data_IF_657989231415
#
_entry.id   IF_657989231415
#
_cell.length_a   1.000
_cell.length_b   1.000
_cell.length_c   1.000
_cell.angle_alpha   90.00
_cell.angle_beta   90.00
_cell.angle_gamma   90.00
#
_symmetry.space_group_name_H-M   'P 1'
#
loop_
_entity.id
_entity.type
_entity.pdbx_description
1 polymer ?
#
# COMPACT_ATOMS: atom_id res chain seq x y z
N UNK A 1 15.35 -10.29 -4.42
CA UNK A 1 15.34 -11.81 -3.32
C UNK A 1 14.51 -11.27 -2.49
N UNK A 2 13.49 -12.06 -1.76
CA UNK A 2 12.89 -11.79 -0.51
C UNK A 2 13.92 -10.99 0.53
N UNK A 3 13.70 -9.91 0.89
CA UNK A 3 14.18 -9.26 1.72
C UNK A 3 13.97 -10.03 3.42
N UNK A 4 14.61 -10.23 3.99
CA UNK A 4 14.82 -11.28 4.89
C UNK A 4 14.30 -10.63 6.26
N UNK A 5 13.43 -11.42 6.78
CA UNK A 5 12.60 -10.82 8.23
C UNK A 5 13.33 -10.08 9.41
N UNK A 6 12.51 -9.28 9.91
CA UNK A 6 13.22 -8.32 11.02
C UNK A 6 13.87 -9.62 11.81
N UNK A 7 13.84 -10.61 12.52
CA UNK A 7 14.25 -11.26 13.36
C UNK A 7 15.68 -12.02 12.88
N UNK A 8 15.55 -12.27 11.30
CA UNK A 8 17.06 -12.92 10.83
C UNK A 8 18.12 -11.69 10.22
N UNK A 9 17.52 -10.88 10.32
CA UNK A 9 18.36 -9.50 10.59
C UNK A 9 19.01 -9.41 11.83
N UNK A 10 18.61 -9.67 12.62
CA UNK A 10 18.82 -9.20 13.95
C UNK A 10 20.39 -8.92 13.92
N UNK A 11 20.78 -10.90 14.08
CA UNK A 11 22.23 -11.43 14.17
C UNK A 11 23.46 -10.64 12.96
N UNK A 12 22.76 -10.48 11.81
CA UNK A 12 23.88 -9.47 10.82
C UNK A 12 23.85 -7.89 10.96
N UNK A 13 22.61 -7.41 11.87
CA UNK A 13 23.37 -5.98 12.43
C UNK A 13 24.14 -6.37 13.46
N UNK A 14 24.16 -7.13 13.94
CA UNK A 14 24.93 -6.83 15.57
C UNK A 14 26.49 -7.45 15.12
N UNK A 15 26.61 -8.38 14.16
CA UNK A 15 27.56 -8.17 13.52
C UNK A 15 28.29 -6.70 12.88
N UNK A 16 27.71 -6.20 12.33
CA UNK A 16 27.68 -4.91 11.50
C UNK A 16 28.11 -3.59 12.36
N UNK A 17 28.07 -3.77 13.58
CA UNK A 17 28.18 -3.08 14.79
C UNK A 17 29.50 -3.94 15.21
N UNK A 18 29.92 -4.67 15.08
CA UNK A 18 31.25 -5.63 15.96
C UNK A 18 32.42 -4.32 15.94
N UNK A 19 33.44 -4.81 16.97
CA UNK A 19 34.64 -3.82 17.30
C UNK A 19 34.66 -2.56 17.73
N UNK A 20 33.41 -2.36 18.67
CA UNK A 20 33.64 -1.14 19.82
C UNK A 20 33.21 0.04 19.38
N UNK A 21 33.47 0.20 17.88
CA UNK A 21 33.41 1.14 17.05
C UNK A 21 31.79 2.22 17.10
N UNK A 22 31.98 3.21 16.97
CA UNK A 22 30.51 4.27 16.76
C UNK A 22 30.45 4.07 15.33
N UNK A 23 29.43 3.43 14.83
CA UNK A 23 28.97 2.75 13.45
C UNK A 23 27.40 3.73 13.47
N UNK A 24 27.52 4.66 11.97
CA UNK A 24 26.42 5.24 11.39
C UNK A 24 25.09 3.58 10.55
N UNK A 25 24.37 4.16 11.17
CA UNK A 25 23.37 3.00 10.60
C UNK A 25 23.18 3.39 9.30
N UNK A 26 23.97 3.98 8.29
CA UNK A 26 24.01 3.98 7.05
C UNK A 26 25.00 2.82 6.78
N UNK A 27 25.87 2.65 7.64
CA UNK A 27 27.34 1.56 7.60
C UNK A 27 26.68 0.00 7.92
N UNK A 28 25.80 0.24 8.95
CA UNK A 28 25.03 -0.79 9.20
C UNK A 28 24.39 -1.81 7.67
N UNK A 29 23.00 -0.49 7.23
CA UNK A 29 22.49 -1.14 6.16
C UNK A 29 23.21 -1.56 4.74
N UNK A 30 24.56 -1.02 4.77
CA UNK A 30 25.18 -1.50 3.56
C UNK A 30 25.85 -2.69 4.07
N UNK A 31 26.50 -2.89 5.28
CA UNK A 31 26.97 -4.09 5.64
C UNK A 31 26.05 -5.15 5.44
N UNK A 32 24.91 -5.33 6.09
CA UNK A 32 23.61 -6.49 6.03
C UNK A 32 23.00 -6.53 4.38
N UNK A 33 23.51 -5.34 3.80
CA UNK A 33 22.88 -5.77 2.55
C UNK A 33 23.73 -6.84 1.41
N UNK A 34 25.28 -6.10 2.01
CA UNK A 34 26.52 -7.11 1.53
C UNK A 34 26.24 -8.70 2.21
N UNK A 35 25.99 -8.47 3.18
CA UNK A 35 25.72 -9.81 3.63
C UNK A 35 24.66 -10.76 3.06
N UNK A 36 23.64 -10.69 3.07
CA UNK A 36 22.58 -10.68 3.20
C UNK A 36 22.45 -11.19 1.55
N UNK A 37 23.18 -10.27 0.40
CA UNK A 37 23.16 -10.18 -0.88
C UNK A 37 22.45 -9.65 -1.43
N UNK A 38 21.60 -8.83 -0.92
CA UNK A 38 20.44 -8.00 -1.46
C UNK A 38 20.88 -7.40 -2.46
N UNK A 39 20.16 -6.95 -3.53
CA UNK A 39 20.68 -6.11 -4.82
C UNK A 39 20.03 -4.50 -4.69
N UNK A 40 20.79 -3.45 -5.14
CA UNK A 40 19.84 -2.23 -5.16
C UNK A 40 18.19 -1.86 -5.31
N UNK A 41 17.33 -2.80 -6.10
CA UNK A 41 16.21 -3.15 -5.94
C UNK A 41 15.63 -3.64 -4.71
N UNK A 42 16.14 -4.23 -3.89
CA UNK A 42 15.83 -4.91 -3.07
C UNK A 42 15.44 -4.42 -1.94
N UNK A 43 16.77 -3.14 -2.00
CA UNK A 43 16.79 -2.01 -0.96
C UNK A 43 16.17 -0.69 -0.84
N UNK A 44 15.09 -0.58 -2.12
CA UNK A 44 15.00 0.31 -2.24
C UNK A 44 13.24 -0.23 -2.49
N UNK A 45 12.43 -1.31 -1.91
CA UNK A 45 11.68 -2.01 -2.05
C UNK A 45 10.82 -0.83 -0.80
N UNK A 46 10.47 -0.26 -0.88
CA UNK A 46 8.68 0.84 -0.35
C UNK A 46 7.66 -0.33 0.31
N UNK A 47 7.61 0.25 1.69
CA UNK A 47 6.22 -0.50 2.08
C UNK A 47 5.72 -0.42 0.96
N UNK A 48 4.08 -0.82 1.18
CA UNK A 48 2.49 -0.50 0.61
C UNK A 48 2.39 1.08 0.39
N UNK A 49 2.78 1.72 1.61
CA UNK A 49 2.93 3.27 2.05
C UNK A 49 3.23 3.98 1.53
N UNK A 50 4.52 3.71 0.70
CA UNK A 50 5.14 4.65 -0.16
C UNK A 50 5.81 5.33 0.75
N UNK A 51 5.88 5.39 2.39
CA UNK A 51 6.79 6.23 2.96
C UNK A 51 7.79 6.11 3.19
N UNK A 52 8.40 4.45 3.57
CA UNK A 52 10.05 4.08 3.70
C UNK A 52 10.38 2.82 3.11
N UNK A 53 11.42 2.66 3.00
CA UNK A 53 11.99 1.03 2.39
C UNK A 53 11.67 0.28 3.34
N UNK A 54 11.11 -1.02 3.12
CA UNK A 54 10.86 -2.01 3.78
C UNK A 54 12.22 -2.53 4.59
N UNK A 55 13.06 -2.57 4.00
CA UNK A 55 14.60 -3.31 4.46
C UNK A 55 15.17 -2.20 5.44
N UNK A 56 14.93 -1.05 5.16
CA UNK A 56 15.52 -0.01 6.49
C UNK A 56 14.48 -0.14 7.57
N UNK A 57 12.76 -0.10 7.41
CA UNK A 57 12.65 -0.32 8.48
C UNK A 57 12.68 -1.47 9.47
N UNK A 58 12.72 -2.31 8.71
CA UNK A 58 13.40 -3.95 9.70
C UNK A 58 14.52 -3.82 10.34
N UNK A 59 15.54 -3.02 9.92
CA UNK A 59 16.46 -2.95 10.39
C UNK A 59 16.69 -2.25 11.46
N UNK A 60 15.97 -1.05 11.27
CA UNK A 60 15.41 -0.12 12.59
C UNK A 60 14.91 -0.81 13.56
N UNK A 61 13.53 -1.51 13.34
CA UNK A 61 13.51 -2.63 14.23
C UNK A 61 14.34 -3.54 15.04
N UNK A 62 15.22 -3.90 14.61
CA UNK A 62 16.29 -5.05 15.07
C UNK A 62 17.39 -4.13 15.50
N UNK A 63 17.31 -2.87 15.40
CA UNK A 63 18.48 -2.37 16.50
C UNK A 63 17.29 -1.71 17.40
N UNK A 64 15.73 -1.18 17.50
CA UNK A 64 15.41 -1.16 18.98
C UNK A 64 15.37 -1.89 19.65
N UNK A 65 14.87 -3.25 18.93
CA UNK A 65 14.86 -4.48 20.30
C UNK A 65 15.83 -4.36 20.71
N UNK A 66 17.20 -4.44 19.75
CA UNK A 66 18.26 -4.91 21.06
C UNK A 66 18.78 -4.26 21.42
N UNK A 67 18.65 -3.00 21.66
CA UNK A 67 18.61 -1.60 22.42
C UNK A 67 17.95 -1.77 23.52
N UNK A 68 16.59 -1.88 23.86
CA UNK A 68 15.76 -2.50 24.91
C UNK A 68 16.41 -3.62 25.42
N UNK A 69 17.22 -4.45 25.01
CA UNK A 69 17.68 -6.17 25.57
C UNK A 69 18.95 -5.36 25.83
N UNK A 70 19.03 -4.19 25.39
CA UNK A 70 20.84 -3.70 26.05
C UNK A 70 21.81 -4.22 25.47
N UNK A 71 21.87 -4.72 24.65
CA UNK A 71 23.08 -5.48 23.58
C UNK A 71 23.64 -4.36 22.31
N UNK A 72 22.83 -2.94 22.43
CA UNK A 72 22.99 -2.13 21.72
C UNK A 72 22.75 -0.52 21.95
N UNK A 73 23.44 0.53 21.75
CA UNK A 73 23.20 1.43 22.69
C UNK A 73 23.50 3.20 21.14
N UNK A 74 22.78 3.72 21.44
CA UNK A 74 22.23 4.87 20.26
C UNK A 74 23.29 5.94 21.29
N UNK A 75 24.65 6.09 20.14
CA UNK A 75 25.28 7.20 20.74
C UNK A 75 24.97 8.55 20.37
N UNK A 76 24.37 8.68 19.27
CA UNK A 76 23.73 10.13 18.72
C UNK A 76 22.96 9.92 17.86
N UNK A 77 22.31 10.67 17.42
CA UNK A 77 21.37 10.76 16.03
C UNK A 77 22.15 9.72 14.96
N UNK A 78 21.63 8.52 15.23
CA UNK A 78 21.73 7.81 13.52
C UNK A 78 22.96 6.77 13.88
N UNK A 79 23.84 6.78 14.86
CA UNK A 79 24.88 6.50 15.58
C UNK A 79 24.71 5.41 16.39
N UNK A 80 25.01 4.08 16.48
CA UNK A 80 24.96 2.95 17.12
C UNK A 80 26.41 2.62 17.86
N UNK A 81 26.07 1.78 18.41
CA UNK A 81 27.71 1.01 19.57
C UNK A 81 27.06 -0.22 19.99
N UNK A 82 27.86 -1.36 19.93
CA UNK A 82 27.91 -2.47 20.55
C UNK A 82 27.46 -1.87 22.32
N UNK A 83 27.13 -2.98 22.96
CA UNK A 83 27.72 -2.31 24.47
C UNK A 83 28.26 -3.89 25.13
N UNK A 84 28.82 -3.64 26.66
CA UNK A 84 29.76 -5.01 26.53
C UNK A 84 29.16 -6.04 26.55
N UNK A 85 28.05 -6.20 26.96
CA UNK A 85 27.18 -7.35 27.26
C UNK A 85 26.87 -8.11 25.36
N UNK A 86 26.76 -6.53 24.50
CA UNK A 86 26.45 -7.29 22.85
C UNK A 86 27.84 -7.96 22.43
N UNK A 87 29.10 -7.07 22.82
CA UNK A 87 30.33 -7.84 22.51
C UNK A 87 30.34 -9.49 22.89
N UNK A 88 29.98 -9.49 24.09
CA UNK A 88 30.43 -10.55 24.92
C UNK A 88 29.28 -11.58 24.52
N UNK A 89 28.13 -11.39 23.87
CA UNK A 89 26.91 -12.62 22.99
C UNK A 89 28.03 -12.51 22.00
N UNK A 90 28.36 -11.66 21.20
CA UNK A 90 28.80 -11.91 19.72
C UNK A 90 29.85 -12.75 19.77
N UNK A 91 31.08 -12.83 20.64
CA UNK A 91 32.16 -13.43 20.86
C UNK A 91 31.87 -15.11 21.59
N UNK A 92 30.65 -15.42 21.84
CA UNK A 92 29.98 -16.46 21.80
C UNK A 92 29.56 -17.29 20.79
N UNK A 93 29.49 -16.40 19.64
CA UNK A 93 29.23 -17.20 18.22
C UNK A 93 27.64 -17.62 17.57
N UNK A 94 26.80 -16.99 18.16
CA UNK A 94 25.42 -17.44 18.71
C UNK A 94 25.06 -17.61 17.24
N UNK A 95 24.35 -19.11 16.74
CA UNK A 95 23.69 -19.55 15.87
C UNK A 95 22.59 -18.52 15.19
N UNK A 96 21.40 -17.75 15.83
CA UNK A 96 20.64 -16.94 16.04
C UNK A 96 20.69 -16.12 16.76
N UNK A 97 20.03 -14.88 16.60
CA UNK A 97 19.71 -13.85 17.73
C UNK A 97 18.07 -13.71 17.40
N UNK A 98 16.60 -14.03 17.88
CA UNK A 98 15.84 -13.61 17.52
C UNK A 98 14.65 -12.81 18.80
N UNK A 99 13.58 -12.68 18.44
CA UNK A 99 12.93 -12.25 20.11
C UNK A 99 12.90 -12.98 21.22
N UNK A 100 12.18 -14.05 20.52
CA UNK A 100 12.82 -15.47 21.83
C UNK A 100 14.14 -15.12 22.58
N UNK A 101 15.39 -15.29 22.06
CA UNK A 101 16.63 -15.19 22.55
C UNK A 101 16.60 -14.01 23.57
N UNK A 102 16.32 -13.04 22.73
CA UNK A 102 16.36 -11.29 23.85
C UNK A 102 15.19 -11.36 24.87
N UNK A 103 14.18 -12.28 25.42
CA UNK A 103 13.59 -12.84 26.26
C UNK A 103 14.54 -12.91 27.47
N UNK A 104 15.50 -13.91 27.11
CA UNK A 104 16.37 -14.17 28.27
C UNK A 104 17.43 -12.66 28.85
N UNK A 105 16.90 -11.99 28.57
CA UNK A 105 17.57 -10.15 29.10
C UNK A 105 16.42 -9.65 30.31
N UNK A 106 16.92 -9.07 31.27
CA UNK A 106 15.44 -8.62 31.63
C UNK A 106 15.59 -7.35 31.59
N UNK A 107 15.97 -6.37 31.01
CA UNK A 107 15.74 -5.35 30.73
C UNK A 107 14.70 -5.55 29.11
N UNK A 108 14.91 -6.45 28.56
CA UNK A 108 13.73 -6.40 27.36
C UNK A 108 12.34 -7.05 27.60
N UNK A 109 12.33 -7.38 28.75
CA UNK A 109 10.82 -8.34 29.38
C UNK A 109 10.36 -7.41 29.78
N UNK A 110 11.21 -6.39 31.02
CA UNK A 110 10.74 -5.44 31.71
C UNK A 110 10.08 -4.24 30.84
N UNK A 111 10.34 -3.94 29.49
CA UNK A 111 10.15 -2.91 28.50
C UNK A 111 9.10 -3.92 27.38
N UNK A 112 8.97 -5.32 27.49
CA UNK A 112 8.03 -5.22 26.84
C UNK A 112 6.96 -6.08 27.79
N UNK A 113 6.63 -5.88 29.37
CA UNK A 113 5.40 -5.87 29.71
C UNK A 113 4.93 -4.91 30.36
N UNK A 114 5.97 -3.35 29.97
CA UNK A 114 5.74 -2.25 30.12
C UNK A 114 4.31 -1.73 29.02
N UNK A 115 4.46 -2.32 27.80
CA UNK A 115 3.58 -2.36 27.01
C UNK A 115 2.14 -3.02 27.19
N UNK A 116 1.91 -3.77 28.37
CA UNK A 116 0.80 -4.49 28.69
C UNK A 116 0.28 -3.36 29.96
N UNK A 117 -0.82 -3.68 29.95
CA UNK A 117 -1.92 -2.99 31.38
C UNK A 117 -1.62 -4.06 32.59
N UNK A 118 -1.07 -3.88 33.84
CA UNK A 118 -1.17 -4.49 34.81
C UNK A 118 -1.41 -5.80 35.05
N UNK A 119 -1.01 -7.07 35.01
CA UNK A 119 -1.43 -8.39 34.75
C UNK A 119 -2.39 -8.49 36.39
N UNK A 120 -3.50 -8.50 35.92
CA UNK A 120 -4.32 -9.40 37.60
C UNK A 120 -3.79 -11.07 36.95
N UNK A 121 -3.11 -11.55 38.27
CA UNK A 121 -3.05 -12.85 38.46
C UNK A 121 -4.13 -13.40 37.46
N UNK A 122 -4.18 -14.55 37.02
CA UNK A 122 -4.37 -15.62 36.58
C UNK A 122 -4.19 -16.35 34.86
N UNK A 123 -2.94 -16.84 35.14
CA UNK A 123 -2.94 -18.65 33.70
C UNK A 123 -3.05 -17.84 32.34
N UNK A 124 -2.75 -16.65 31.95
CA UNK A 124 -3.01 -16.21 30.76
C UNK A 124 -1.84 -15.36 30.41
N UNK A 125 -0.94 -15.66 30.00
CA UNK A 125 0.14 -14.98 29.93
C UNK A 125 -0.18 -14.37 28.34
N UNK A 126 -0.30 -13.37 27.45
CA UNK A 126 -1.00 -13.30 26.16
C UNK A 126 0.26 -13.88 25.53
N UNK A 127 0.06 -14.75 25.07
CA UNK A 127 0.92 -15.82 24.00
C UNK A 127 0.80 -14.52 22.89
N UNK A 128 2.22 -13.80 23.33
CA UNK A 128 2.81 -12.74 21.93
C UNK A 128 3.57 -13.89 21.07
N UNK A 129 2.62 -13.94 19.59
CA UNK A 129 3.24 -15.18 18.90
C UNK A 129 4.55 -14.94 18.52
N UNK A 130 4.99 -16.27 18.61
CA UNK A 130 6.50 -16.36 18.22
C UNK A 130 6.93 -16.00 16.68
N UNK A 131 5.79 -15.51 15.83
CA UNK A 131 5.77 -15.11 14.78
C UNK A 131 5.58 -14.05 14.00
N UNK A 132 6.04 -12.70 15.48
CA UNK A 132 6.34 -11.49 14.80
C UNK A 132 7.94 -11.64 13.42
N UNK A 133 7.26 -12.07 12.52
CA UNK A 133 8.63 -11.66 11.24
C UNK A 133 8.34 -10.21 10.94
N UNK A 134 7.16 -9.45 10.92
CA UNK A 134 6.76 -8.50 10.78
C UNK A 134 7.07 -7.11 11.28
N UNK A 135 7.05 -6.25 10.79
CA UNK A 135 7.20 -4.89 11.98
C UNK A 135 5.61 -4.50 12.08
N UNK A 136 5.46 -3.84 13.17
CA UNK A 136 4.27 -3.40 13.47
C UNK A 136 3.37 -2.42 12.39
N UNK A 137 4.25 -2.04 11.61
CA UNK A 137 3.60 -1.37 10.19
C UNK A 137 3.65 -1.73 9.29
N UNK A 138 4.35 -3.05 8.86
CA UNK A 138 3.48 -3.61 8.10
C UNK A 138 2.63 -4.94 8.44
N UNK A 139 2.48 -5.05 9.92
CA UNK A 139 1.34 -5.70 10.50
C UNK A 139 0.05 -5.37 10.37
N UNK A 140 0.21 -3.44 10.44
CA UNK A 140 -0.98 -2.50 10.32
C UNK A 140 -1.46 -2.55 8.76
N UNK A 141 -0.26 -2.14 7.94
CA UNK A 141 -0.72 -2.19 6.73
C UNK A 141 -1.24 -3.37 6.14
N UNK A 142 -1.45 -4.73 6.42
CA UNK A 142 -1.54 -6.26 6.18
C UNK A 142 -2.92 -5.99 6.29
N UNK A 143 -3.44 -5.49 7.69
CA UNK A 143 -4.48 -5.39 8.18
C UNK A 143 -5.61 -4.59 7.44
N UNK A 144 -4.75 -3.02 6.82
CA UNK A 144 -5.80 -2.54 6.06
C UNK A 144 -5.92 -2.82 4.91
N UNK A 145 -4.75 -3.68 4.15
CA UNK A 145 -5.12 -3.85 3.23
C UNK A 145 -6.41 -5.19 2.93
N UNK A 146 -6.68 -5.56 3.87
CA UNK A 146 -7.54 -7.22 4.17
C UNK A 146 -8.87 -6.41 3.89
N UNK A 147 -8.98 -5.52 4.90
CA UNK A 147 -10.22 -4.99 4.96
C UNK A 147 -10.11 -4.23 3.39
N UNK A 148 -9.59 -3.40 2.93
CA UNK A 148 -9.74 -2.64 1.88
C UNK A 148 -10.38 -3.68 0.49
N UNK A 149 -9.78 -5.10 0.67
CA UNK A 149 -9.90 -5.95 -0.47
C UNK A 149 -11.28 -6.70 0.02
N UNK A 150 -11.63 -6.40 1.36
CA UNK A 150 -13.44 -7.03 1.42
C UNK A 150 -14.43 -6.15 0.76
N UNK A 151 -14.21 -4.77 1.06
CA UNK A 151 -14.90 -3.38 0.97
C UNK A 151 -15.02 -3.88 -0.56
N UNK A 152 -13.75 -3.78 -0.97
CA UNK A 152 -13.63 -3.54 -2.65
C UNK A 152 -14.69 -4.57 -3.20
N UNK A 153 -14.37 -5.72 -2.71
CA UNK A 153 -15.50 -6.81 -2.83
C UNK A 153 -16.65 -6.65 -3.22
N UNK A 154 -17.22 -6.28 -2.20
CA UNK A 154 -18.27 -6.01 -1.67
C UNK A 154 -19.15 -4.76 -2.34
N UNK A 155 -18.54 -3.77 -2.40
CA UNK A 155 -18.67 -2.37 -3.74
C UNK A 155 -18.97 -3.11 -4.96
N UNK A 156 -18.13 -3.77 -5.44
CA UNK A 156 -18.50 -4.69 -6.48
C UNK A 156 -19.66 -5.62 -6.57
N UNK A 157 -19.83 -6.54 -5.84
CA UNK A 157 -21.40 -6.90 -5.51
C UNK A 157 -22.64 -6.08 -5.44
N UNK A 158 -22.59 -5.33 -5.02
CA UNK A 158 -23.58 -3.76 -4.85
C UNK A 158 -23.51 -3.54 -6.08
N UNK A 159 -22.86 -2.64 -6.94
CA UNK A 159 -22.42 -2.21 -8.03
C UNK A 159 -23.43 -3.23 -9.08
N UNK A 160 -22.85 -4.58 -9.14
CA UNK A 160 -23.40 -5.74 -10.07
C UNK A 160 -25.03 -5.75 -9.81
N UNK A 161 -25.30 -5.87 -8.53
CA UNK A 161 -27.32 -5.95 -8.06
C UNK A 161 -27.91 -4.36 -8.64
N UNK A 162 -27.18 -3.66 -8.69
CA UNK A 162 -27.83 -2.46 -8.56
C UNK A 162 -28.43 -2.49 -10.18
N UNK A 163 -29.56 -1.22 -10.42
CA UNK A 163 -30.17 -1.41 -11.76
C UNK A 163 -29.49 -0.72 -12.60
N UNK A 164 -29.17 -0.82 -13.97
CA UNK A 164 -28.22 -0.45 -15.24
C UNK A 164 -27.71 1.22 -14.85
N UNK A 165 -29.08 1.98 -14.61
CA UNK A 165 -28.70 3.22 -14.72
C UNK A 165 -27.82 3.64 -13.31
N UNK A 166 -27.63 2.91 -12.12
CA UNK A 166 -26.69 3.29 -11.35
C UNK A 166 -25.93 2.96 -11.38
N UNK A 167 -25.02 1.82 -12.61
CA UNK A 167 -23.77 1.96 -13.18
C UNK A 167 -23.40 3.30 -13.51
N UNK A 168 -24.32 3.83 -14.57
CA UNK A 168 -24.01 5.05 -15.17
C UNK A 168 -23.91 6.25 -14.40
N UNK A 169 -24.47 6.59 -13.12
CA UNK A 169 -23.98 7.52 -12.04
C UNK A 169 -22.98 7.05 -11.44
N UNK A 170 -22.81 5.69 -11.54
CA UNK A 170 -21.23 5.80 -10.31
C UNK A 170 -20.22 6.08 -11.33
N UNK A 171 -20.32 5.78 -12.38
CA UNK A 171 -18.85 6.18 -13.39
C UNK A 171 -18.78 7.26 -13.39
N UNK A 172 -20.02 8.36 -13.35
CA UNK A 172 -19.96 9.76 -13.15
C UNK A 172 -19.25 10.59 -12.33
N UNK A 173 -20.32 10.32 -11.22
CA UNK A 173 -19.50 10.79 -10.01
C UNK A 173 -18.30 10.19 -9.59
N UNK A 174 -17.25 8.95 -9.80
CA UNK A 174 -16.51 8.48 -9.93
C UNK A 174 -15.10 9.43 -11.06
N UNK A 175 -15.47 10.12 -12.20
CA UNK A 175 -14.41 10.58 -12.92
C UNK A 175 -14.71 11.94 -12.19
N UNK A 176 -15.95 12.93 -12.09
CA UNK A 176 -16.09 13.57 -11.38
C UNK A 176 -15.37 13.87 -10.05
N UNK A 177 -14.90 12.76 -9.09
CA UNK A 177 -14.15 12.43 -7.97
C UNK A 177 -12.86 12.54 -8.18
N UNK A 178 -12.43 11.87 -9.01
CA UNK A 178 -11.19 12.01 -9.88
C UNK A 178 -10.71 13.27 -10.97
N UNK A 179 -11.69 14.49 -10.92
CA UNK A 179 -11.17 15.66 -11.09
C UNK A 179 -11.36 16.15 -12.50
N UNK A 180 -12.23 15.00 -13.23
CA UNK A 180 -12.87 15.23 -14.86
C UNK A 180 -13.59 16.54 -14.83
N UNK A 181 -13.67 17.18 -15.87
CA UNK A 181 -15.13 18.67 -15.45
C UNK A 181 -14.34 19.68 -14.54
N UNK A 182 -13.50 19.74 -14.37
CA UNK A 182 -13.38 21.30 -13.46
C UNK A 182 -13.68 21.40 -12.27
N UNK A 183 -14.58 21.05 -11.62
CA UNK A 183 -15.60 20.76 -10.25
C UNK A 183 -17.20 21.87 -10.77
N UNK A 184 -17.31 22.69 -12.51
CA UNK A 184 -18.30 23.03 -12.66
C UNK A 184 -19.47 21.50 -13.20
N UNK A 185 -20.70 21.71 -12.22
CA UNK A 185 -21.59 20.63 -12.26
C UNK A 185 -22.45 20.81 -13.81
N UNK A 186 -22.51 21.83 -14.30
CA UNK A 186 -22.67 21.95 -15.44
C UNK A 186 -21.83 21.51 -16.63
N UNK A 187 -20.56 21.08 -16.83
CA UNK A 187 -19.25 21.03 -17.33
C UNK A 187 -19.30 19.17 -17.17
N UNK A 188 -19.81 18.74 -16.21
CA UNK A 188 -20.07 17.20 -16.11
C UNK A 188 -21.07 16.25 -16.46
N UNK A 189 -21.70 17.52 -17.42
CA UNK A 189 -23.26 16.85 -17.60
C UNK A 189 -23.28 15.61 -18.77
N UNK A 190 -23.37 14.51 -18.11
CA UNK A 190 -24.19 13.23 -19.35
C UNK A 190 -25.50 13.74 -19.87
N UNK A 191 -24.99 13.46 -20.97
CA UNK A 191 -26.02 13.89 -22.48
C UNK A 191 -26.41 12.61 -22.70
N UNK A 192 -26.92 11.47 -22.20
CA UNK A 192 -27.18 10.33 -22.38
C UNK A 192 -28.81 10.53 -22.67
N UNK A 193 -28.92 10.18 -24.49
CA UNK A 193 -30.02 9.97 -25.29
C UNK A 193 -30.42 8.31 -25.63
N UNK A 194 -31.41 7.62 -24.72
CA UNK A 194 -31.28 6.90 -25.16
C UNK A 194 -31.53 6.21 -27.05
N UNK A 195 -30.82 5.43 -27.12
CA UNK A 195 -30.64 5.23 -28.28
C UNK A 195 -29.48 5.83 -29.49
N UNK A 196 -28.51 6.33 -29.19
CA UNK A 196 -26.92 6.71 -29.21
C UNK A 196 -25.71 5.56 -29.47
N UNK A 197 -26.13 5.09 -29.80
CA UNK A 197 -25.06 3.43 -30.67
C UNK A 197 -24.50 3.01 -29.86
N UNK A 198 -24.55 3.05 -28.69
CA UNK A 198 -23.76 2.59 -27.29
C UNK A 198 -22.74 3.65 -26.99
N UNK A 199 -23.53 4.00 -26.43
CA UNK A 199 -22.64 5.85 -25.40
C UNK A 199 -23.52 6.08 -24.58
N UNK A 200 -23.20 5.67 -23.60
CA UNK A 200 -23.91 5.91 -22.19
C UNK A 200 -23.73 7.51 -21.70
N UNK A 201 -22.71 8.34 -21.77
CA UNK A 201 -22.06 9.54 -21.45
C UNK A 201 -21.42 9.85 -22.43
N UNK A 202 -20.81 11.27 -21.85
CA UNK A 202 -19.44 12.09 -22.32
C UNK A 202 -19.87 13.27 -21.05
N UNK A 203 -18.42 13.50 -20.88
CA UNK A 203 -17.60 14.25 -19.82
C UNK A 203 -16.64 15.00 -20.56
N UNK A 204 -16.54 16.67 -20.33
CA UNK A 204 -15.35 17.56 -20.96
C UNK A 204 -13.99 17.47 -20.15
N UNK A 205 -12.73 17.66 -20.41
CA UNK A 205 -11.83 17.41 -19.64
C UNK A 205 -11.57 18.71 -19.26
N UNK A 206 -11.45 19.70 -20.25
CA UNK A 206 -11.33 21.66 -19.79
C UNK A 206 -12.77 21.58 -19.66
N UNK A 207 -12.42 23.34 -19.38
CA UNK A 207 -13.18 24.19 -19.52
C UNK A 207 -14.15 24.77 -20.51
N UNK A 208 -13.46 24.89 -21.50
CA UNK A 208 -13.99 25.50 -23.34
C UNK A 208 -14.54 24.28 -23.65
N UNK A 209 -14.89 22.61 -22.90
CA UNK A 209 -15.22 21.74 -24.17
C UNK A 209 -14.69 21.24 -25.06
N UNK A 210 -12.97 21.49 -25.45
CA UNK A 210 -12.41 21.08 -26.62
C UNK A 210 -12.08 19.50 -26.65
N UNK A 211 -12.07 18.66 -25.40
CA UNK A 211 -11.76 17.24 -25.36
C UNK A 211 -12.70 16.99 -24.58
N UNK A 212 -13.70 16.12 -25.19
CA UNK A 212 -14.47 15.22 -25.23
C UNK A 212 -14.22 13.72 -24.59
N UNK A 213 -14.30 13.41 -23.68
CA UNK A 213 -14.39 11.83 -23.10
C UNK A 213 -15.36 11.03 -23.64
N UNK A 214 -15.80 9.99 -23.68
CA UNK A 214 -16.98 9.20 -23.79
C UNK A 214 -16.78 8.04 -23.36
N UNK A 215 -17.99 7.79 -22.50
CA UNK A 215 -18.15 6.97 -21.56
C UNK A 215 -19.15 5.50 -22.14
N UNK A 216 -19.23 4.62 -21.94
CA UNK A 216 -19.61 3.18 -21.91
C UNK A 216 -19.27 1.82 -21.07
N UNK A 217 -20.81 2.19 -20.33
CA UNK A 217 -20.83 1.50 -19.03
C UNK A 217 -21.55 -0.11 -18.81
N UNK A 218 -20.56 -1.14 -19.53
CA UNK A 218 -21.74 -2.73 -19.21
C UNK A 218 -21.78 -3.23 -18.29
N UNK A 219 -22.74 -3.49 -17.34
CA UNK A 219 -23.25 -4.33 -16.37
C UNK A 219 -23.39 -5.41 -17.04
N UNK A 220 -22.29 -6.77 -16.80
CA UNK A 220 -22.27 -8.03 -16.45
C UNK A 220 -21.81 -8.81 -15.51
N UNK A 221 -22.10 -10.00 -15.29
CA UNK A 221 -22.22 -11.17 -14.06
C UNK A 221 -20.22 -11.04 -14.02
N UNK A 222 -20.16 -11.75 -13.07
CA UNK A 222 -18.92 -12.14 -12.56
C UNK A 222 -18.60 -13.18 -13.80
N UNK A 223 -17.63 -14.11 -14.67
CA UNK A 223 -17.01 -14.45 -15.42
C UNK A 223 -18.10 -14.36 -17.05
N UNK A 224 -18.62 -13.64 -17.23
CA UNK A 224 -19.08 -12.69 -18.53
C UNK A 224 -18.15 -11.82 -19.20
N UNK A 225 -17.19 -12.07 -19.91
CA UNK A 225 -16.06 -11.18 -20.30
C UNK A 225 -16.59 -10.27 -21.19
N UNK A 226 -16.05 -8.98 -21.43
CA UNK A 226 -16.20 -8.20 -22.43
C UNK A 226 -14.99 -8.84 -23.59
N UNK A 227 -15.78 -8.96 -24.73
CA UNK A 227 -15.03 -9.27 -25.78
C UNK A 227 -15.15 -8.07 -27.07
N UNK A 228 -13.98 -8.68 -27.80
CA UNK A 228 -13.84 -7.75 -28.92
C UNK A 228 -14.45 -7.06 -29.74
N UNK A 229 -15.58 -7.68 -30.22
CA UNK A 229 -17.36 -6.98 -30.78
C UNK A 229 -17.52 -6.12 -29.65
N UNK A 230 -17.93 -5.64 -28.63
CA UNK A 230 -18.22 -5.15 -27.72
C UNK A 230 -17.08 -3.36 -27.81
N UNK A 231 -16.29 -3.70 -27.87
CA UNK A 231 -15.10 -2.59 -27.77
C UNK A 231 -15.14 -2.14 -29.10
N UNK A 232 -15.20 -3.08 -30.34
CA UNK A 232 -15.45 -2.55 -31.54
C UNK A 232 -16.62 -1.62 -32.22
N UNK A 233 -17.74 -2.07 -31.64
CA UNK A 233 -18.74 -1.67 -31.53
C UNK A 233 -18.62 -0.26 -31.07
N UNK A 234 -18.01 0.07 -29.58
CA UNK A 234 -17.91 1.10 -28.82
C UNK A 234 -17.04 2.65 -29.71
N UNK A 235 -15.66 1.44 -30.36
CA UNK A 235 -14.70 2.70 -31.35
C UNK A 235 -15.63 3.09 -32.25
N UNK A 236 -16.23 2.10 -32.89
CA UNK A 236 -17.35 3.14 -34.31
C UNK A 236 -18.22 3.75 -33.35
N UNK A 237 -18.57 4.11 -32.31
CA UNK A 237 -19.65 5.11 -31.70
C UNK A 237 -18.71 6.42 -31.65
N UNK A 238 -17.64 6.23 -31.27
CA UNK A 238 -16.50 6.88 -31.24
C UNK A 238 -16.60 7.12 -32.23
N UNK A 239 -15.95 6.92 -33.39
CA UNK A 239 -15.76 7.33 -34.88
C UNK A 239 -16.61 8.43 -35.35
N UNK A 240 -17.65 7.67 -34.96
CA UNK A 240 -19.48 8.59 -35.63
C UNK A 240 -19.19 9.76 -34.90
N UNK A 241 -19.29 10.03 -33.51
CA UNK A 241 -19.01 11.28 -32.45
C UNK A 241 -17.58 12.28 -32.87
N UNK A 242 -16.62 11.89 -33.57
CA UNK A 242 -15.66 12.87 -34.31
C UNK A 242 -15.03 12.88 -32.91
N UNK A 243 -14.52 12.00 -31.98
CA UNK A 243 -13.91 12.04 -30.54
C UNK A 243 -12.66 11.13 -31.11
N UNK A 244 -11.58 11.45 -30.38
CA UNK A 244 -10.25 10.07 -29.89
C UNK A 244 -10.12 9.48 -28.85
N UNK A 245 -10.43 10.19 -27.58
CA UNK A 245 -10.89 9.66 -26.36
C UNK A 245 -12.44 8.90 -25.48
N UNK A 246 -12.34 7.97 -24.90
CA UNK A 246 -13.68 6.98 -24.26
C UNK A 246 -13.02 6.38 -23.02
N UNK A 247 -14.08 5.59 -22.28
CA UNK A 247 -13.45 5.03 -21.28
C UNK A 247 -14.55 4.20 -21.14
N UNK A 248 -14.23 2.94 -21.60
CA UNK A 248 -14.72 1.88 -21.24
C UNK A 248 -15.19 0.85 -19.85
N UNK A 249 -16.21 0.67 -18.88
CA UNK A 249 -16.05 0.58 -17.81
C UNK A 249 -16.70 -0.56 -18.14
N UNK A 250 -16.61 -1.61 -17.33
CA UNK A 250 -17.44 -2.96 -16.74
C UNK A 250 -17.50 -3.28 -15.75
N UNK A 251 -18.60 -3.75 -14.88
CA UNK A 251 -18.97 -4.56 -13.78
C UNK A 251 -17.79 -5.85 -13.52
N UNK A 252 -17.77 -6.64 -14.94
CA UNK A 252 -16.84 -7.84 -15.30
C UNK A 252 -15.34 -7.55 -15.54
N UNK A 253 -14.99 -8.64 -16.39
CA UNK A 253 -13.65 -8.62 -17.07
C UNK A 253 -13.37 -8.22 -18.63
N UNK A 254 -12.12 -8.01 -18.82
CA UNK A 254 -12.13 -7.71 -20.53
C UNK A 254 -11.49 -9.27 -21.19
N UNK A 255 -11.90 -9.55 -22.14
CA UNK A 255 -10.70 -10.97 -22.49
C UNK A 255 -9.29 -10.33 -23.30
N UNK A 256 -8.67 -11.23 -23.27
CA UNK A 256 -7.29 -10.68 -23.93
C UNK A 256 -7.35 -10.16 -25.53
N UNK A 257 -8.42 -10.70 -26.06
CA UNK A 257 -8.03 -10.16 -27.39
C UNK A 257 -9.10 -8.66 -27.58
N UNK A 258 -10.06 -8.46 -26.56
CA UNK A 258 -10.48 -6.86 -26.29
C UNK A 258 -9.56 -6.16 -26.05
N UNK A 259 -8.15 -6.51 -24.81
CA UNK A 259 -7.22 -5.64 -24.37
C UNK A 259 -6.29 -5.25 -25.62
N UNK A 260 -6.04 -6.38 -26.57
CA UNK A 260 -4.88 -6.45 -27.77
C UNK A 260 -6.04 -5.98 -28.87
N UNK A 261 -6.85 -5.36 -28.55
CA UNK A 261 -7.55 -4.84 -30.02
C UNK A 261 -7.63 -3.02 -29.69
N UNK A 262 -7.98 -2.73 -28.75
CA UNK A 262 -7.59 -1.61 -27.86
C UNK A 262 -6.21 -0.84 -28.04
N UNK A 263 -5.54 -1.82 -27.53
CA UNK A 263 -3.88 -1.37 -27.78
C UNK A 263 -3.39 -1.08 -29.13
N UNK A 264 -3.87 -1.41 -30.03
CA UNK A 264 -3.43 -1.27 -31.75
C UNK A 264 -5.07 -0.53 -32.10
N UNK A 265 -5.61 0.08 -31.13
CA UNK A 265 -6.75 1.32 -31.69
C UNK A 265 -5.76 2.75 -31.56
N UNK A 266 -5.94 3.79 -32.91
CA UNK A 266 -5.20 4.76 -32.74
C UNK A 266 -6.20 5.67 -31.75
N UNK A 267 -7.10 5.19 -31.12
CA UNK A 267 -7.73 5.89 -30.08
C UNK A 267 -7.17 5.82 -28.73
N UNK A 268 -7.37 6.79 -28.21
CA UNK A 268 -7.05 6.76 -26.82
C UNK A 268 -8.55 5.88 -25.47
N UNK A 269 -8.14 4.89 -25.67
CA UNK A 269 -9.47 4.03 -24.97
C UNK A 269 -8.44 3.45 -23.49
N UNK A 270 -9.44 4.11 -22.60
CA UNK A 270 -9.35 3.24 -21.19
C UNK A 270 -10.34 2.09 -20.92
N UNK A 271 -9.78 1.08 -20.39
CA UNK A 271 -10.54 0.08 -20.10
C UNK A 271 -10.55 -0.23 -18.27
N UNK A 272 -11.52 -0.23 -17.84
CA UNK A 272 -11.98 -0.21 -16.67
C UNK A 272 -12.58 -1.85 -16.16
N UNK A 273 -12.00 -2.45 -15.63
CA UNK A 273 -12.65 -3.70 -15.05
C UNK A 273 -13.61 -3.54 -13.97
N UNK A 274 -14.12 -4.57 -13.21
CA UNK A 274 -14.83 -4.72 -11.96
C UNK A 274 -14.00 -4.61 -10.62
N UNK A 275 -12.57 -5.15 -10.75
CA UNK A 275 -11.77 -5.05 -9.40
C UNK A 275 -11.69 -3.62 -10.03
N UNK A 276 -10.70 -2.78 -10.82
CA UNK A 276 -10.62 -1.33 -11.13
C UNK A 276 -11.44 -0.77 -10.60
N UNK A 277 -12.62 -0.67 -10.81
CA UNK A 277 -13.65 -0.49 -10.78
C UNK A 277 -13.93 0.22 -9.11
N UNK A 278 -14.13 -1.18 -8.40
CA UNK A 278 -14.51 -0.70 -7.19
C UNK A 278 -13.03 -0.31 -6.24
N UNK A 279 -11.88 -0.30 -6.70
CA UNK A 279 -10.58 0.33 -6.26
C UNK A 279 -10.76 1.58 -6.42
N UNK A 280 -11.56 2.34 -7.65
CA UNK A 280 -11.84 3.47 -8.07
C UNK A 280 -12.41 4.37 -7.06
N UNK A 281 -13.55 3.32 -6.81
CA UNK A 281 -14.41 3.59 -6.36
C UNK A 281 -14.45 3.86 -4.58
N UNK A 282 -13.96 2.98 -3.83
CA UNK A 282 -13.01 3.21 -2.62
C UNK A 282 -11.94 4.19 -2.42
N UNK A 283 -11.12 4.57 -3.23
CA UNK A 283 -10.09 5.38 -3.49
C UNK A 283 -10.80 7.42 -3.57
N UNK A 284 -11.47 6.98 -4.24
CA UNK A 284 -12.52 8.45 -4.21
C UNK A 284 -13.59 8.65 -3.86
N UNK A 285 -13.94 8.00 -2.16
CA UNK A 285 -14.90 7.69 -1.14
C UNK A 285 -16.56 7.35 -2.44
N UNK A 286 -16.40 6.82 -3.34
CA UNK A 286 -17.73 6.93 -4.72
C UNK A 286 -18.23 5.42 -3.48
N UNK A 287 -19.56 5.94 -2.58
CA UNK A 287 -20.91 5.16 -2.39
C UNK A 287 -19.63 3.95 -0.97
N UNK A 288 -19.07 5.14 -0.44
CA UNK A 288 -18.12 3.88 0.63
C UNK A 288 -18.26 6.00 2.01
N UNK A 289 -17.99 5.21 2.94
CA UNK A 289 -17.67 5.81 4.00
C UNK A 289 -16.36 5.46 4.84
N UNK A 290 -16.17 7.02 5.52
CA UNK A 290 -14.82 6.30 7.14
C UNK A 290 -16.03 5.72 8.18
N UNK A 291 -15.62 3.74 8.40
CA UNK A 291 -15.76 3.62 9.05
C UNK A 291 -15.54 3.47 10.49
N UNK A 292 -14.31 4.13 10.77
CA UNK A 292 -13.76 4.73 12.12
C UNK A 292 -13.19 6.18 11.83
N UNK A 293 -12.87 7.05 13.02
CA UNK A 293 -11.77 7.98 12.73
C UNK A 293 -10.39 7.59 12.45
N UNK A 294 -9.65 8.38 11.54
CA UNK A 294 -8.08 7.76 11.11
C UNK A 294 -7.23 7.89 12.47
N UNK A 295 -6.51 7.15 12.65
CA UNK A 295 -5.21 6.75 13.05
C UNK A 295 -3.96 7.35 12.99
N UNK A 296 -3.28 8.40 14.09
CA UNK A 296 -2.52 9.51 13.57
C UNK A 296 -0.89 8.62 14.25
N UNK A 297 -0.30 8.25 13.42
CA UNK A 297 1.01 7.81 13.93
C UNK A 297 2.00 8.97 14.05
N UNK A 298 2.28 9.12 14.90
CA UNK A 298 3.43 10.31 15.71
C UNK A 298 5.37 9.43 15.36
N UNK A 299 6.07 10.50 15.24
CA UNK A 299 7.32 10.08 15.14
C UNK A 299 8.11 11.43 15.64
N UNK A 300 9.28 11.16 16.53
CA UNK A 300 10.52 12.03 16.96
C UNK A 300 10.66 13.22 16.24
N UNK A 301 10.40 14.59 16.38
CA UNK A 301 10.85 15.45 15.43
C UNK A 301 12.52 15.82 16.06
N UNK A 302 13.53 15.18 15.73
CA UNK A 302 14.41 14.71 16.05
C UNK A 302 15.43 16.43 15.72
N UNK A 303 14.84 17.08 14.77
CA UNK A 303 15.15 18.84 14.77
C UNK A 303 15.08 19.95 16.47
N UNK A 304 14.08 19.05 16.58
CA UNK A 304 13.54 20.17 17.52
C UNK A 304 14.34 19.54 18.74
N UNK A 305 14.92 18.68 19.12
CA UNK A 305 15.86 18.08 20.49
C UNK A 305 17.06 18.43 20.10
N UNK A 306 17.44 18.46 18.60
CA UNK A 306 19.24 18.62 18.69
C UNK A 306 19.16 20.55 18.18
N UNK A 307 18.47 21.17 18.77
CA UNK A 307 18.96 22.77 18.72
C UNK A 307 20.16 22.79 20.22
N UNK A 308 21.08 23.18 19.74
CA UNK A 308 21.82 24.03 20.78
C UNK A 308 21.76 25.09 20.84
N UNK A 309 20.51 25.95 20.95
CA UNK A 309 20.10 26.71 21.45
C UNK A 309 19.45 27.03 22.65
N UNK A 310 20.09 27.10 23.63
CA UNK A 310 19.65 27.26 25.10
C UNK A 310 20.74 27.38 26.13
#
# INVERSE_FOLDING_TARGET
MPIPDLQSLMLPVLKALSGGVDTPISKVRDYVAAAEGLTPQDVRELLPSGSQPVFTNRIAWAVTHMSHAGLVEKVRRGVYRLTKKGEQLLAQTPPRIDLKFLRNYSAYTEWRSGEGTPATSGDNEPALSEDVSVTPEEALERAVGELREELEAEVLERVRKAEPVFLERVVVDLLRAMGYGKGDAAMGQVTGRPGDGGIDGKIREDALGLDEVYLQAKRYAAGNSVGEGDLRDFVGAIDAAGTTKGVFVTTSSFTKSAKAYVEKSSKRIILIDGEELARLMVEHDIGVRLKMPPYEIKRIDEDYFDSEDL
#
